data_IF_285557407228
#
_entry.id   IF_285557407228
#
_cell.length_a   1.000
_cell.length_b   1.000
_cell.length_c   1.000
_cell.angle_alpha   90.00
_cell.angle_beta   90.00
_cell.angle_gamma   90.00
#
_symmetry.space_group_name_H-M   'P 1'
#
loop_
_entity.id
_entity.type
_entity.pdbx_description
1 polymer ?
#
# COMPACT_ATOMS: atom_id res chain seq x y z
N UNK A 1 14.91 -10.38 -15.46
CA UNK A 1 13.71 -9.79 -16.53
C UNK A 1 12.95 -9.85 -17.57
N UNK A 2 13.71 -10.28 -18.66
CA UNK A 2 12.55 -10.35 -20.22
C UNK A 2 12.02 -12.19 -20.00
N UNK A 3 12.97 -13.15 -19.12
CA UNK A 3 11.88 -14.19 -18.79
C UNK A 3 11.20 -14.86 -18.43
N UNK A 4 10.99 -13.55 -17.28
CA UNK A 4 9.71 -13.08 -15.99
C UNK A 4 8.60 -12.90 -16.92
N UNK A 5 9.07 -11.78 -17.41
CA UNK A 5 8.08 -10.90 -18.35
C UNK A 5 7.37 -11.70 -19.08
N UNK A 6 7.79 -12.88 -19.92
CA UNK A 6 7.08 -13.99 -20.97
C UNK A 6 5.82 -14.42 -20.26
N UNK A 7 6.76 -15.32 -19.31
CA UNK A 7 5.85 -15.80 -17.84
C UNK A 7 4.49 -15.50 -17.34
N UNK A 8 5.32 -14.22 -17.32
CA UNK A 8 3.60 -13.46 -16.68
C UNK A 8 2.74 -12.41 -17.29
N UNK A 9 3.35 -12.53 -18.97
CA UNK A 9 2.27 -12.04 -20.04
C UNK A 9 1.17 -13.47 -20.30
N UNK A 10 1.86 -14.94 -20.53
CA UNK A 10 1.54 -15.59 -20.13
C UNK A 10 0.25 -15.78 -19.56
N UNK A 11 0.46 -15.72 -18.52
CA UNK A 11 -0.48 -16.05 -17.17
C UNK A 11 -1.65 -14.59 -17.11
N UNK A 12 -0.53 -13.35 -16.79
CA UNK A 12 -1.85 -12.45 -17.34
C UNK A 12 -2.78 -12.46 -18.71
N UNK A 13 -2.16 -13.29 -20.12
CA UNK A 13 -2.79 -13.78 -21.01
C UNK A 13 -4.43 -14.47 -21.12
N UNK A 14 -4.31 -15.21 -19.73
CA UNK A 14 -5.12 -16.67 -19.29
C UNK A 14 -6.12 -16.32 -18.51
N UNK A 15 -5.19 -15.01 -17.65
CA UNK A 15 -6.52 -14.65 -16.78
C UNK A 15 -7.28 -14.06 -17.64
N UNK A 16 -6.68 -12.96 -18.19
CA UNK A 16 -7.62 -12.30 -19.18
C UNK A 16 -8.70 -12.88 -20.16
N UNK A 17 -8.48 -14.22 -20.43
CA UNK A 17 -9.46 -15.14 -21.08
C UNK A 17 -10.73 -15.55 -19.93
N UNK A 18 -10.57 -15.35 -18.59
CA UNK A 18 -11.03 -15.22 -17.30
C UNK A 18 -11.57 -14.61 -17.20
N UNK A 19 -11.38 -13.38 -17.46
CA UNK A 19 -11.69 -11.72 -16.79
C UNK A 19 -13.15 -11.47 -17.93
N UNK A 20 -13.59 -12.24 -19.22
CA UNK A 20 -14.20 -12.23 -19.93
C UNK A 20 -15.67 -12.10 -19.61
N UNK A 21 -16.33 -12.57 -18.28
CA UNK A 21 -17.70 -12.55 -18.02
C UNK A 21 -17.45 -11.51 -16.48
N UNK A 22 -16.86 -10.23 -16.17
CA UNK A 22 -16.38 -9.54 -14.98
C UNK A 22 -17.58 -8.58 -15.21
N UNK A 23 -18.72 -7.85 -14.69
CA UNK A 23 -19.28 -6.55 -14.42
C UNK A 23 -18.52 -5.53 -14.79
N UNK A 24 -18.80 -4.61 -15.65
CA UNK A 24 -18.06 -3.50 -16.41
C UNK A 24 -18.55 -2.39 -15.19
N UNK A 25 -19.81 -2.34 -14.50
CA UNK A 25 -19.87 -1.27 -13.38
C UNK A 25 -18.63 -1.39 -12.32
N UNK A 26 -18.12 -2.16 -12.11
CA UNK A 26 -17.35 -2.57 -11.05
C UNK A 26 -15.63 -2.49 -11.28
N UNK A 27 -15.50 -2.66 -12.78
CA UNK A 27 -14.12 -2.27 -13.22
C UNK A 27 -14.09 -0.78 -13.31
N UNK A 28 -15.13 0.16 -13.83
CA UNK A 28 -15.56 1.31 -13.83
C UNK A 28 -14.95 1.70 -12.53
N UNK A 29 -14.90 1.81 -11.18
CA UNK A 29 -14.92 2.17 -10.02
C UNK A 29 -13.36 1.75 -8.80
N UNK A 30 -13.04 0.65 -9.90
CA UNK A 30 -11.64 0.40 -9.56
C UNK A 30 -10.98 1.29 -10.54
N UNK A 31 -10.88 1.32 -11.46
CA UNK A 31 -10.05 1.70 -12.29
C UNK A 31 -10.37 4.12 -12.27
N UNK A 32 -11.30 3.94 -11.93
CA UNK A 32 -11.92 5.47 -11.50
C UNK A 32 -10.71 5.67 -10.09
N UNK A 33 -11.18 4.75 -9.31
CA UNK A 33 -9.80 5.14 -7.67
C UNK A 33 -8.59 5.56 -8.58
N UNK A 34 -8.08 3.83 -9.63
CA UNK A 34 -6.68 4.47 -9.75
C UNK A 34 -6.53 5.88 -10.26
N UNK A 35 -7.20 6.02 -11.24
CA UNK A 35 -7.34 7.56 -11.75
C UNK A 35 -7.21 8.62 -11.13
N UNK A 36 -7.93 8.60 -9.83
CA UNK A 36 -7.67 9.38 -9.17
C UNK A 36 -6.40 9.87 -8.02
N UNK A 37 -6.17 8.35 -7.86
CA UNK A 37 -5.00 8.34 -7.12
C UNK A 37 -4.04 8.85 -8.16
N UNK A 38 -3.62 8.59 -9.14
CA UNK A 38 -2.39 8.97 -10.15
C UNK A 38 -2.88 10.36 -10.13
N UNK A 39 -4.02 11.31 -10.54
CA UNK A 39 -4.09 12.69 -10.59
C UNK A 39 -3.89 13.16 -9.40
N UNK A 40 -4.51 12.49 -8.27
CA UNK A 40 -4.25 13.26 -6.79
C UNK A 40 -2.24 13.67 -6.48
N UNK A 41 -2.11 12.17 -7.18
CA UNK A 41 -0.08 12.14 -6.56
C UNK A 41 0.59 13.31 -7.73
N UNK A 42 0.25 13.18 -8.84
CA UNK A 42 0.80 14.29 -9.72
C UNK A 42 0.48 15.57 -9.28
N UNK A 43 -0.42 16.10 -9.01
CA UNK A 43 -1.10 17.33 -8.81
C UNK A 43 -0.43 17.79 -7.77
N UNK A 44 0.09 16.89 -6.60
CA UNK A 44 0.51 17.25 -5.09
C UNK A 44 2.15 17.62 -5.31
N UNK A 45 2.60 16.73 -6.73
CA UNK A 45 3.89 16.68 -6.75
C UNK A 45 4.02 18.38 -7.56
N UNK A 46 3.03 18.46 -8.82
CA UNK A 46 3.08 19.68 -9.11
C UNK A 46 3.22 20.62 -8.29
N UNK A 47 1.92 20.83 -7.41
CA UNK A 47 2.16 21.63 -6.45
C UNK A 47 3.30 22.14 -5.70
N UNK A 48 3.87 21.04 -4.89
CA UNK A 48 4.97 21.21 -4.43
C UNK A 48 6.22 22.04 -5.35
N UNK A 49 6.41 21.32 -6.71
CA UNK A 49 7.59 21.60 -7.02
C UNK A 49 7.17 23.38 -7.19
N UNK A 50 5.69 23.73 -8.04
CA UNK A 50 5.68 25.24 -8.00
C UNK A 50 6.01 25.93 -6.76
N UNK A 51 5.28 25.36 -5.41
CA UNK A 51 5.69 26.47 -4.01
C UNK A 51 7.64 26.46 -4.19
N UNK A 52 7.80 25.70 -4.13
CA UNK A 52 9.88 25.38 -4.23
C UNK A 52 10.36 26.07 -5.12
N UNK A 53 9.73 26.13 -6.44
CA UNK A 53 10.59 27.27 -7.36
C UNK A 53 9.98 28.30 -6.64
N UNK A 54 8.82 28.86 -6.64
CA UNK A 54 9.08 30.10 -5.85
C UNK A 54 9.58 30.48 -4.41
N UNK A 55 9.30 29.44 -3.71
CA UNK A 55 10.70 30.02 -2.43
C UNK A 55 11.52 30.25 -2.79
N UNK A 56 13.10 29.10 -3.88
CA UNK A 56 13.60 29.41 -4.13
C UNK A 56 14.29 30.23 -5.40
N UNK A 57 13.59 31.69 -5.76
CA UNK A 57 14.23 32.23 -6.50
C UNK A 57 15.82 32.02 -6.90
N UNK A 58 16.21 32.33 -5.99
CA UNK A 58 18.09 32.33 -5.74
C UNK A 58 18.70 31.19 -6.71
N UNK A 59 18.10 30.29 -6.45
CA UNK A 59 18.46 28.58 -7.05
C UNK A 59 18.40 28.11 -8.64
N UNK A 60 19.13 27.59 -9.30
CA UNK A 60 18.38 27.07 -10.54
C UNK A 60 17.91 26.14 -10.42
N UNK A 61 16.46 26.17 -11.36
CA UNK A 61 15.57 24.99 -11.15
C UNK A 61 16.11 23.52 -11.61
N UNK A 62 16.60 23.36 -12.36
CA UNK A 62 17.11 22.67 -12.83
C UNK A 62 17.73 21.28 -12.29
N UNK A 63 18.02 21.83 -10.88
CA UNK A 63 18.93 20.94 -9.89
C UNK A 63 18.25 20.18 -9.19
N UNK A 64 17.07 20.43 -9.60
CA UNK A 64 15.40 19.36 -8.49
C UNK A 64 15.10 18.36 -9.56
N UNK A 65 15.36 18.65 -11.14
CA UNK A 65 13.93 17.93 -11.87
C UNK A 65 14.73 16.50 -11.95
N UNK A 66 15.65 16.30 -11.49
CA UNK A 66 16.31 14.58 -11.63
C UNK A 66 15.47 13.74 -10.41
N UNK A 67 15.33 14.81 -9.36
CA UNK A 67 14.37 14.28 -8.46
C UNK A 67 13.26 14.21 -8.81
N UNK A 68 12.04 14.87 -9.27
CA UNK A 68 10.99 15.10 -9.54
C UNK A 68 10.73 13.75 -10.53
N UNK A 69 11.05 13.84 -11.36
CA UNK A 69 11.86 12.56 -12.17
C UNK A 69 11.58 11.07 -11.67
N UNK A 70 13.00 11.28 -10.68
CA UNK A 70 12.93 9.62 -10.58
C UNK A 70 11.80 9.18 -9.35
N UNK A 71 10.82 10.28 -8.54
CA UNK A 71 9.51 10.51 -7.72
C UNK A 71 8.48 9.98 -9.16
N UNK A 72 8.60 10.68 -9.97
CA UNK A 72 7.26 10.23 -10.59
C UNK A 72 7.59 9.01 -11.22
N UNK A 73 8.22 8.13 -11.80
CA UNK A 73 8.86 6.83 -12.29
C UNK A 73 8.76 5.87 -10.96
N UNK A 74 8.60 6.27 -9.98
CA UNK A 74 8.51 5.27 -8.47
C UNK A 74 7.40 5.08 -8.21
N UNK A 75 6.30 6.13 -8.41
CA UNK A 75 4.87 6.42 -8.15
C UNK A 75 4.54 5.63 -9.83
N UNK A 76 4.73 5.70 -10.59
CA UNK A 76 4.04 4.82 -11.84
C UNK A 76 4.62 3.53 -11.58
N UNK A 77 5.19 3.26 -11.37
CA UNK A 77 5.55 1.61 -11.02
C UNK A 77 5.02 1.17 -9.41
N UNK A 78 4.59 2.21 -8.78
CA UNK A 78 3.91 1.59 -7.46
C UNK A 78 2.43 1.33 -7.88
N UNK A 79 1.95 2.30 -8.62
CA UNK A 79 0.85 2.64 -9.74
C UNK A 79 0.34 1.20 -10.19
N UNK A 80 1.18 1.10 -11.20
CA UNK A 80 1.24 -0.56 -12.02
C UNK A 80 0.96 -1.69 -11.03
N UNK A 81 1.81 -1.91 -10.08
CA UNK A 81 1.79 -2.77 -8.85
C UNK A 81 0.30 -2.98 -8.04
N UNK A 82 0.05 -2.06 -7.74
CA UNK A 82 -1.54 -1.44 -7.17
C UNK A 82 -2.27 -2.25 -8.34
N UNK A 83 -2.42 -1.73 -9.51
CA UNK A 83 -3.26 -2.01 -10.00
C UNK A 83 -3.36 -3.75 -10.23
N UNK A 84 -2.28 -4.75 -10.56
CA UNK A 84 -1.98 -5.77 -10.61
C UNK A 84 -2.99 -6.64 -9.23
N UNK A 85 -2.45 -5.70 -8.03
CA UNK A 85 -2.90 -6.41 -6.94
C UNK A 85 -4.86 -6.22 -6.73
N UNK A 86 -4.94 -4.65 -7.44
CA UNK A 86 -6.31 -4.84 -7.43
C UNK A 86 -7.30 -6.02 -8.88
N UNK A 87 -6.92 -6.04 -9.77
CA UNK A 87 -6.90 -7.22 -10.79
C UNK A 87 -6.87 -8.74 -10.19
N UNK A 88 -5.74 -9.31 -9.24
CA UNK A 88 -6.06 -10.13 -8.66
C UNK A 88 -6.56 -9.88 -7.89
N UNK A 89 -7.09 -9.55 -6.83
CA UNK A 89 -8.19 -9.28 -5.47
C UNK A 89 -9.53 -9.77 -6.32
N UNK A 90 -9.59 -9.10 -7.54
CA UNK A 90 -10.82 -9.02 -8.07
C UNK A 90 -11.57 -10.00 -8.92
N UNK A 91 -10.71 -11.06 -9.29
CA UNK A 91 -10.58 -12.06 -9.94
C UNK A 91 -10.79 -13.18 -8.76
N UNK A 92 -10.48 -12.99 -7.51
CA UNK A 92 -10.54 -13.88 -6.24
C UNK A 92 -11.53 -13.76 -5.49
N UNK A 93 -12.39 -12.72 -5.77
CA UNK A 93 -13.72 -11.91 -5.29
C UNK A 93 -14.76 -12.80 -6.02
N UNK A 94 -14.79 -12.82 -7.29
CA UNK A 94 -15.47 -13.45 -8.49
C UNK A 94 -15.48 -15.26 -7.85
N UNK A 95 -14.50 -15.93 -8.10
CA UNK A 95 -14.08 -17.00 -7.21
C UNK A 95 -14.95 -17.42 -6.01
N UNK A 96 -14.54 -16.38 -5.33
CA UNK A 96 -15.33 -16.44 -4.04
C UNK A 96 -16.71 -16.48 -3.99
N UNK A 97 -17.13 -15.83 -4.52
CA UNK A 97 -18.86 -15.51 -5.28
C UNK A 97 -19.34 -16.83 -6.42
N UNK A 98 -18.43 -17.56 -7.24
CA UNK A 98 -18.78 -18.84 -7.46
C UNK A 98 -19.05 -19.58 -6.56
N UNK A 99 -17.81 -19.92 -5.98
CA UNK A 99 -17.99 -20.98 -4.82
C UNK A 99 -19.85 -20.92 -3.80
N UNK A 100 -19.56 -19.79 -3.18
CA UNK A 100 -20.89 -19.01 -2.31
C UNK A 100 -22.08 -19.68 -3.26
N UNK A 101 -22.30 -19.68 -4.75
CA UNK A 101 -23.19 -20.06 -5.47
C UNK A 101 -23.76 -21.03 -5.44
N UNK A 102 -22.61 -22.15 -5.21
CA UNK A 102 -22.54 -23.41 -5.48
C UNK A 102 -23.22 -23.81 -4.27
N UNK A 103 -22.93 -23.32 -2.93
CA UNK A 103 -23.42 -23.76 -1.50
C UNK A 103 -24.87 -23.61 -1.24
N UNK A 104 -25.21 -22.16 -2.07
CA UNK A 104 -26.48 -22.07 -1.60
C UNK A 104 -26.89 -22.96 -2.83
N UNK A 105 -26.85 -23.26 -3.71
CA UNK A 105 -27.32 -24.48 -4.91
C UNK A 105 -27.43 -26.00 -3.92
N UNK A 106 -26.37 -26.48 -3.52
CA UNK A 106 -26.64 -27.05 -2.65
C UNK A 106 -27.69 -27.26 -1.23
N UNK A 107 -27.53 -26.32 -0.85
CA UNK A 107 -28.46 -25.66 0.48
C UNK A 107 -29.87 -26.23 -0.25
N UNK A 108 -30.41 -25.62 -1.25
CA UNK A 108 -31.40 -25.34 -1.53
C UNK A 108 -31.86 -27.04 -1.81
N UNK A 109 -31.01 -27.84 -2.91
CA UNK A 109 -31.14 -28.91 -2.76
C UNK A 109 -31.23 -30.47 -1.56
N UNK A 110 -30.57 -29.48 -0.57
CA UNK A 110 -30.23 -30.63 0.58
C UNK A 110 -31.15 -30.34 1.79
N UNK A 111 -32.37 -29.52 1.68
CA UNK A 111 -33.29 -29.29 2.50
C UNK A 111 -34.07 -30.85 3.29
N UNK A 112 -34.20 -30.86 4.18
CA UNK A 112 -34.67 -32.00 4.79
C UNK A 112 -36.00 -32.80 4.35
N UNK A 113 -35.62 -33.99 3.69
CA UNK A 113 -36.60 -34.55 3.52
C UNK A 113 -38.04 -34.40 4.35
N UNK A 114 -38.22 -33.89 5.39
CA UNK A 114 -39.94 -33.23 6.13
C UNK A 114 -40.06 -32.50 5.26
N UNK A 115 -38.98 -31.23 4.87
CA UNK A 115 -40.25 -30.37 3.80
C UNK A 115 -40.20 -30.46 2.13
N UNK A 116 -39.57 -31.93 1.62
CA UNK A 116 -39.86 -32.35 0.68
C UNK A 116 -40.97 -33.52 0.65
N UNK A 117 -41.29 -34.12 1.66
CA UNK A 117 -42.48 -34.94 2.05
C UNK A 117 -44.15 -33.88 1.80
N UNK A 118 -43.48 -32.87 2.62
CA UNK A 118 -44.66 -32.12 3.17
C UNK A 118 -45.58 -31.13 0.81
N UNK A 119 -44.30 -30.81 0.36
CA UNK A 119 -44.69 -30.34 -1.32
C UNK A 119 -44.66 -31.32 -1.93
N UNK A 120 -44.40 -32.78 -1.72
CA UNK A 120 -44.38 -34.17 -2.79
C UNK A 120 -45.72 -35.01 -2.25
N UNK A 121 -46.46 -34.54 -1.41
CA UNK A 121 -47.62 -35.19 -1.43
C UNK A 121 -49.30 -34.30 -2.26
N UNK A 122 -48.21 -33.19 -3.15
CA UNK A 122 -49.44 -32.35 -3.67
C UNK A 122 -49.11 -33.22 -5.28
N UNK A 123 -48.27 -33.44 -5.46
CA UNK A 123 -48.38 -34.13 -7.08
C UNK A 123 -47.89 -35.38 -7.02
N UNK A 124 -49.05 -36.37 -7.17
CA UNK A 124 -49.05 -37.65 -7.71
C UNK A 124 -48.48 -37.44 -9.15
N UNK A 125 -47.29 -37.82 -9.87
CA UNK A 125 -47.72 -38.96 -10.64
C UNK A 125 -46.16 -39.51 -10.65
N UNK A 126 -45.98 -40.92 -11.25
CA UNK A 126 -45.18 -41.49 -11.34
C UNK A 126 -44.43 -42.13 -12.15
N UNK A 127 -43.34 -41.00 -12.42
CA UNK A 127 -41.89 -41.62 -13.44
C UNK A 127 -40.66 -40.47 -13.56
N UNK A 128 -39.97 -40.57 -12.25
CA UNK A 128 -38.39 -39.61 -12.20
C UNK A 128 -37.62 -40.25 -11.40
N UNK A 129 -37.87 -41.31 -11.15
CA UNK A 129 -36.67 -42.29 -9.78
C UNK A 129 -35.18 -42.41 -10.72
N UNK A 130 -35.14 -42.75 -12.36
CA UNK A 130 -34.35 -42.71 -13.11
C UNK A 130 -33.89 -41.55 -13.74
N UNK A 131 -34.34 -40.35 -14.14
CA UNK A 131 -34.32 -39.14 -14.37
C UNK A 131 -33.44 -38.75 -13.23
N UNK A 132 -34.19 -38.84 -11.95
CA UNK A 132 -33.43 -37.93 -10.69
C UNK A 132 -32.02 -38.42 -10.81
N UNK A 133 -31.97 -39.82 -10.84
CA UNK A 133 -30.53 -40.17 -10.12
C UNK A 133 -29.51 -39.98 -11.30
N UNK A 134 -30.00 -40.00 -12.69
CA UNK A 134 -29.06 -39.86 -13.97
C UNK A 134 -28.45 -38.07 -13.54
N UNK A 135 -29.64 -37.13 -13.51
CA UNK A 135 -29.48 -35.81 -13.13
C UNK A 135 -28.62 -35.47 -11.69
N UNK A 136 -28.85 -35.99 -11.18
CA UNK A 136 -27.93 -35.94 -9.80
C UNK A 136 -26.65 -37.09 -10.33
N UNK A 137 -26.30 -37.86 -10.47
CA UNK A 137 -24.98 -37.88 -11.09
C UNK A 137 -24.78 -36.93 -12.07
N UNK A 138 -25.29 -36.57 -12.85
CA UNK A 138 -23.95 -35.74 -13.52
C UNK A 138 -24.12 -34.13 -13.26
N UNK A 139 -25.11 -33.85 -12.24
CA UNK A 139 -24.72 -32.63 -11.70
C UNK A 139 -23.25 -33.08 -10.71
N UNK A 140 -23.42 -33.61 -9.84
CA UNK A 140 -22.09 -34.39 -9.26
C UNK A 140 -20.93 -34.06 -9.93
N UNK A 141 -21.10 -34.71 -11.03
CA UNK A 141 -20.01 -34.65 -11.80
C UNK A 141 -19.70 -33.77 -12.24
N UNK A 142 -20.64 -32.71 -12.90
CA UNK A 142 -20.38 -31.44 -13.53
C UNK A 142 -19.74 -30.40 -12.15
N UNK A 143 -20.56 -30.26 -11.23
CA UNK A 143 -19.88 -29.98 -9.52
C UNK A 143 -18.42 -30.13 -9.06
N UNK A 144 -17.70 -31.69 -9.21
CA UNK A 144 -16.24 -32.22 -9.18
C UNK A 144 -15.84 -31.70 -10.40
N UNK A 145 -15.86 -31.23 -11.54
CA UNK A 145 -15.31 -30.78 -12.52
C UNK A 145 -15.03 -29.22 -12.57
N UNK A 146 -16.25 -28.67 -12.09
CA UNK A 146 -15.97 -27.40 -11.64
C UNK A 146 -15.38 -26.63 -10.58
N UNK A 147 -14.81 -28.15 -9.55
CA UNK A 147 -14.12 -27.90 -8.07
C UNK A 147 -12.59 -27.80 -8.80
N UNK A 148 -12.59 -28.48 -9.69
CA UNK A 148 -11.26 -28.98 -9.85
C UNK A 148 -10.72 -28.01 -10.93
N UNK A 149 -11.36 -27.44 -12.21
CA UNK A 149 -11.22 -26.59 -12.59
C UNK A 149 -10.96 -24.73 -11.99
N UNK A 150 -11.72 -24.70 -10.72
CA UNK A 150 -11.24 -23.52 -9.61
C UNK A 150 -9.95 -23.99 -9.00
N UNK A 151 -9.81 -24.78 -8.65
CA UNK A 151 -8.34 -25.28 -7.60
C UNK A 151 -7.51 -24.72 -8.88
N UNK A 152 -7.19 -25.68 -10.01
CA UNK A 152 -6.50 -24.97 -11.16
C UNK A 152 -6.20 -23.69 -11.18
N UNK A 153 -7.33 -23.11 -11.39
CA UNK A 153 -7.25 -21.64 -11.43
C UNK A 153 -6.40 -21.00 -10.49
N UNK A 154 -7.13 -21.17 -8.93
CA UNK A 154 -6.06 -20.90 -7.57
C UNK A 154 -4.68 -21.09 -7.63
N UNK A 155 -4.34 -21.47 -8.00
CA UNK A 155 -2.92 -22.22 -8.21
C UNK A 155 -2.37 -20.93 -9.89
N UNK A 156 -2.92 -20.97 -10.67
CA UNK A 156 -2.83 -20.13 -11.46
C UNK A 156 -2.58 -18.46 -10.83
N UNK A 157 -3.77 -18.28 -10.36
CA UNK A 157 -3.67 -16.79 -9.40
C UNK A 157 -2.35 -16.60 -8.77
N UNK A 158 -2.24 -17.44 -7.51
CA UNK A 158 -0.90 -17.72 -6.77
C UNK A 158 0.53 -17.33 -7.42
N UNK A 159 0.55 -18.17 -8.46
CA UNK A 159 1.86 -18.33 -9.22
C UNK A 159 1.56 -16.47 -9.99
N UNK A 160 0.96 -16.07 -10.52
CA UNK A 160 0.91 -15.03 -10.88
C UNK A 160 1.12 -13.87 -9.58
N UNK A 161 0.69 -13.90 -8.46
CA UNK A 161 0.85 -13.04 -6.94
C UNK A 161 2.06 -13.26 -6.42
N UNK A 162 2.60 -14.48 -6.76
CA UNK A 162 4.03 -14.88 -6.08
C UNK A 162 4.93 -14.25 -7.53
N UNK A 163 4.83 -14.76 -9.01
CA UNK A 163 5.52 -13.69 -9.48
C UNK A 163 5.38 -12.24 -9.70
N UNK A 164 4.55 -11.69 -9.25
CA UNK A 164 4.71 -10.07 -9.13
C UNK A 164 5.05 -9.96 -7.60
N UNK A 165 4.86 -10.53 -6.87
CA UNK A 165 5.59 -10.20 -5.73
C UNK A 165 7.14 -10.48 -5.93
N UNK A 166 7.52 -10.88 -6.34
CA UNK A 166 9.31 -11.22 -6.72
C UNK A 166 9.87 -10.30 -7.92
N UNK A 167 8.38 -10.30 -8.68
CA UNK A 167 9.42 -8.94 -9.66
C UNK A 167 9.12 -7.16 -8.91
N UNK A 168 8.68 -7.12 -8.10
CA UNK A 168 8.01 -5.46 -7.84
C UNK A 168 8.74 -5.53 -6.19
N UNK A 169 9.47 -7.16 -5.30
CA UNK A 169 9.71 -6.77 -4.11
C UNK A 169 10.58 -6.06 -3.78
N UNK A 170 12.19 -6.16 -4.53
CA UNK A 170 13.13 -5.06 -4.55
C UNK A 170 12.67 -3.62 -4.18
N UNK A 171 11.68 -3.22 -5.12
CA UNK A 171 10.99 -1.96 -5.33
C UNK A 171 10.52 -1.66 -4.48
N UNK A 172 9.55 -2.27 -4.02
CA UNK A 172 8.77 -2.35 -2.62
C UNK A 172 9.92 -2.27 -1.70
N UNK A 173 10.59 -2.26 -1.30
CA UNK A 173 11.87 -2.34 -0.23
C UNK A 173 12.55 -1.15 -0.29
N UNK A 174 12.85 -0.88 -1.70
CA UNK A 174 13.52 0.78 -1.83
C UNK A 174 12.71 1.39 -1.72
N UNK A 175 11.06 1.41 -1.86
CA UNK A 175 10.24 2.56 -2.06
C UNK A 175 10.12 2.77 -0.07
N UNK A 176 9.81 1.60 0.26
CA UNK A 176 9.62 1.75 1.91
C UNK A 176 11.22 2.60 2.91
N UNK A 177 11.78 2.36 1.99
CA UNK A 177 13.01 2.91 3.16
C UNK A 177 13.69 4.44 2.70
N UNK A 178 12.89 4.64 1.12
CA UNK A 178 12.77 5.79 0.60
C UNK A 178 11.66 6.79 1.72
N UNK A 179 10.79 6.17 2.12
CA UNK A 179 9.43 6.89 2.33
C UNK A 179 10.01 7.12 3.89
N UNK A 180 10.71 5.63 4.31
CA UNK A 180 10.96 6.17 6.19
C UNK A 180 12.03 7.09 6.11
N UNK A 181 13.36 7.41 4.96
CA UNK A 181 14.13 8.71 4.72
C UNK A 181 13.41 9.98 4.59
N UNK A 182 12.51 9.85 4.05
CA UNK A 182 11.92 11.28 3.78
C UNK A 182 10.81 11.42 4.53
N UNK A 183 9.92 10.97 5.21
CA UNK A 183 9.20 11.20 6.47
C UNK A 183 9.98 11.83 7.53
N UNK A 184 10.94 11.00 7.76
CA UNK A 184 12.08 11.00 8.93
C UNK A 184 12.85 12.93 8.58
N UNK A 185 13.31 13.04 7.84
CA UNK A 185 13.65 14.34 7.08
C UNK A 185 12.57 15.41 7.29
N UNK A 186 11.31 15.26 6.56
CA UNK A 186 10.21 15.99 6.49
C UNK A 186 9.63 16.65 7.75
N UNK A 187 9.62 15.87 8.81
CA UNK A 187 8.78 15.76 9.84
C UNK A 187 9.95 16.39 10.56
N UNK A 188 11.21 16.36 10.38
CA UNK A 188 12.54 17.30 11.03
C UNK A 188 12.80 18.41 11.28
N UNK A 189 12.91 18.75 9.67
CA UNK A 189 12.66 20.44 9.22
C UNK A 189 11.22 20.70 9.71
N UNK A 190 10.25 20.47 9.90
CA UNK A 190 8.97 21.23 10.09
C UNK A 190 9.07 21.19 11.84
N UNK A 191 9.98 20.14 12.43
CA UNK A 191 9.94 20.61 13.98
C UNK A 191 11.07 21.59 14.16
N UNK A 192 12.15 21.66 13.46
CA UNK A 192 13.01 22.59 13.40
C UNK A 192 13.03 24.12 12.86
N UNK A 193 11.16 24.15 11.96
CA UNK A 193 10.60 25.42 11.61
C UNK A 193 9.97 26.11 12.96
N UNK A 194 9.33 25.11 13.44
CA UNK A 194 8.49 25.50 14.63
C UNK A 194 9.35 25.65 16.27
N UNK A 195 10.64 25.22 16.26
CA UNK A 195 11.32 25.38 17.35
C UNK A 195 11.80 26.27 17.56
N UNK A 196 12.77 26.65 16.30
CA UNK A 196 13.74 28.13 15.81
C UNK A 196 13.05 28.91 15.66
N UNK A 197 11.99 29.34 14.96
CA UNK A 197 11.15 30.45 14.43
C UNK A 197 10.11 30.85 15.73
N UNK A 198 9.87 30.29 16.75
CA UNK A 198 9.38 30.84 18.45
C UNK A 198 10.49 31.52 18.87
N UNK A 199 11.70 30.82 18.76
CA UNK A 199 12.51 32.02 19.58
C UNK A 199 13.61 33.34 19.21
N UNK A 200 12.97 33.30 17.88
CA UNK A 200 13.48 34.72 16.80
C UNK A 200 12.27 35.42 16.73
N UNK A 201 11.77 36.53 17.87
CA UNK A 201 10.43 37.16 17.65
C UNK A 201 10.40 38.46 16.93
N UNK A 202 11.07 38.35 15.86
CA UNK A 202 11.89 39.44 14.70
C UNK A 202 11.68 38.90 13.45
N UNK A 203 11.62 37.82 12.87
CA UNK A 203 11.56 37.17 11.61
C UNK A 203 10.19 36.71 11.18
N UNK A 204 8.95 37.22 9.89
CA UNK A 204 8.15 37.24 9.43
C UNK A 204 8.76 36.39 8.38
N UNK A 205 9.24 35.28 8.70
CA UNK A 205 9.45 33.97 7.27
C UNK A 205 8.06 33.39 7.43
N UNK A 206 7.10 33.36 6.45
CA UNK A 206 6.11 32.48 6.40
C UNK A 206 6.46 30.82 6.57
N UNK A 207 5.89 30.09 7.39
CA UNK A 207 6.27 28.65 7.50
C UNK A 207 6.02 27.92 6.30
N UNK A 208 6.79 27.31 6.02
CA UNK A 208 7.32 26.27 4.57
C UNK A 208 6.45 25.63 4.22
N UNK A 209 5.10 25.90 3.67
CA UNK A 209 3.68 25.11 3.56
C UNK A 209 4.23 23.82 2.63
N UNK A 210 4.95 23.89 1.97
CA UNK A 210 5.70 22.70 1.59
C UNK A 210 6.09 21.50 2.10
N UNK A 211 7.03 21.45 2.76
CA UNK A 211 6.49 20.65 3.86
C UNK A 211 5.66 19.71 4.70
N UNK A 212 4.60 20.48 4.30
CA UNK A 212 2.92 19.66 4.93
C UNK A 212 2.30 19.27 3.60
N UNK A 213 2.40 19.55 2.71
CA UNK A 213 2.40 18.99 1.35
C UNK A 213 3.01 17.44 0.81
N UNK A 214 4.41 17.64 0.92
CA UNK A 214 5.10 16.29 0.90
C UNK A 214 4.59 15.88 1.93
N UNK A 215 4.67 16.22 3.55
CA UNK A 215 3.92 15.13 4.57
C UNK A 215 2.96 14.66 4.44
N UNK A 216 2.32 15.26 3.84
CA UNK A 216 0.60 14.61 3.42
C UNK A 216 0.85 13.41 1.99
N UNK A 217 1.30 13.73 0.97
CA UNK A 217 2.08 12.79 0.20
C UNK A 217 2.36 11.69 0.63
N UNK A 218 3.74 11.45 1.08
CA UNK A 218 4.15 10.61 1.68
C UNK A 218 3.54 9.19 2.45
N UNK A 219 2.58 10.17 3.43
CA UNK A 219 1.68 9.20 4.24
C UNK A 219 0.68 8.43 3.34
N UNK A 220 -0.14 9.39 2.49
CA UNK A 220 -0.96 8.56 1.53
C UNK A 220 -0.20 7.53 0.75
N UNK A 221 0.75 8.00 0.22
CA UNK A 221 1.55 7.39 -0.67
C UNK A 221 1.62 5.49 0.29
N UNK A 222 2.07 5.43 1.69
CA UNK A 222 2.77 4.77 2.58
C UNK A 222 1.64 3.81 2.76
N UNK A 223 0.47 4.30 3.26
CA UNK A 223 -1.05 3.57 3.42
C UNK A 223 -1.52 2.97 1.82
N UNK A 224 -1.16 3.01 0.83
CA UNK A 224 -1.92 3.09 -0.82
C UNK A 224 -0.86 1.56 -0.72
N UNK A 225 0.69 1.86 -0.56
CA UNK A 225 1.72 0.78 -0.74
C UNK A 225 0.97 -0.26 0.30
N UNK A 226 0.53 -0.35 1.51
CA UNK A 226 0.17 -1.08 2.33
C UNK A 226 -1.38 -1.69 1.71
N UNK A 227 -2.05 -1.09 1.29
CA UNK A 227 -3.40 -0.97 1.67
C UNK A 227 -4.25 -2.21 -0.05
N UNK A 228 -3.44 -2.09 -0.75
CA UNK A 228 -3.53 -2.61 -2.14
C UNK A 228 -3.12 -4.76 -1.65
N UNK A 229 -2.00 -4.41 -1.63
CA UNK A 229 -1.66 -5.78 -1.42
C UNK A 229 -2.49 -6.64 0.08
N UNK A 230 -2.43 -5.85 1.24
CA UNK A 230 -2.94 -6.61 2.59
C UNK A 230 -4.32 -7.09 2.20
N UNK A 231 -5.25 -6.14 0.90
CA UNK A 231 -6.37 -6.53 0.82
C UNK A 231 -6.64 -7.40 -0.33
N UNK A 232 -6.01 -7.38 -1.37
CA UNK A 232 -6.09 -8.62 -1.97
C UNK A 232 -5.55 -10.01 -1.28
N UNK A 233 -4.30 -9.72 -0.22
CA UNK A 233 -3.87 -10.86 0.65
C UNK A 233 -5.36 -11.67 1.62
N UNK A 234 -5.94 -10.77 2.23
CA UNK A 234 -6.96 -10.86 2.64
C UNK A 234 -8.39 -11.27 2.00
N UNK A 235 -8.45 -10.93 0.77
CA UNK A 235 -9.46 -11.66 -0.24
C UNK A 235 -8.91 -13.13 -0.25
N UNK A 236 -7.77 -13.44 -0.80
CA UNK A 236 -7.31 -14.74 -0.88
C UNK A 236 -7.61 -15.71 0.37
N UNK A 237 -7.04 -14.67 1.26
CA UNK A 237 -7.44 -15.69 2.73
C UNK A 237 -8.66 -16.39 2.94
N UNK A 238 -9.95 -15.22 2.75
CA UNK A 238 -10.94 -15.43 2.93
C UNK A 238 -11.77 -16.32 2.15
N UNK A 239 -11.25 -16.98 0.35
CA UNK A 239 -11.49 -18.09 -0.31
C UNK A 239 -11.43 -19.50 0.94
N UNK A 240 -10.49 -19.91 1.51
CA UNK A 240 -10.52 -20.80 2.61
C UNK A 240 -12.14 -20.37 3.80
N UNK A 241 -12.25 -19.60 3.71
CA UNK A 241 -13.00 -19.87 4.33
C UNK A 241 -14.57 -20.10 4.39
N UNK A 242 -15.26 -19.51 2.90
CA UNK A 242 -15.98 -20.19 1.70
C UNK A 242 -15.74 -21.66 1.38
N UNK A 243 -14.44 -21.78 1.34
CA UNK A 243 -14.40 -23.60 0.84
C UNK A 243 -15.08 -24.41 2.08
N UNK A 244 -13.80 -23.91 3.01
CA UNK A 244 -14.40 -24.77 4.27
C UNK A 244 -15.97 -24.56 4.85
N UNK A 245 -16.69 -23.32 5.18
CA UNK A 245 -18.24 -23.15 4.86
C UNK A 245 -18.43 -24.40 4.33
N UNK A 246 -18.50 -24.75 2.35
CA UNK A 246 -19.19 -25.42 1.32
C UNK A 246 -19.09 -26.84 2.15
N UNK A 247 -17.73 -27.18 2.40
CA UNK A 247 -17.36 -29.01 2.98
C UNK A 247 -18.58 -29.00 3.95
N UNK A 248 -18.84 -28.40 5.17
CA UNK A 248 -19.68 -28.68 5.88
C UNK A 248 -21.42 -28.81 5.72
N UNK A 249 -21.76 -28.23 3.97
CA UNK A 249 -22.58 -28.47 3.43
C UNK A 249 -22.90 -29.93 2.36
N UNK A 250 -21.60 -30.40 1.76
CA UNK A 250 -21.80 -31.29 0.65
C UNK A 250 -21.76 -32.25 1.72
N UNK A 251 -22.99 -33.28 0.87
CA UNK A 251 -23.48 -34.49 1.67
C UNK A 251 -22.75 -35.67 0.61
N UNK A 252 -22.15 -35.53 -0.38
CA UNK A 252 -21.43 -36.43 -1.38
C UNK A 252 -20.41 -36.77 -0.83
N UNK A 253 -19.53 -37.94 -0.84
CA UNK A 253 -18.03 -37.99 -0.69
C UNK A 253 -17.20 -37.92 -1.41
N UNK A 254 -18.05 -38.09 -3.01
CA UNK A 254 -16.42 -37.89 -3.48
C UNK A 254 -16.22 -36.39 -3.56
N UNK A 255 -17.43 -35.07 -3.50
CA UNK A 255 -17.25 -34.20 -3.70
C UNK A 255 -16.89 -33.62 -2.63
N UNK A 256 -16.78 -34.08 -1.36
CA UNK A 256 -16.37 -33.76 -0.23
C UNK A 256 -14.73 -33.61 -0.08
N UNK A 257 -14.89 -34.95 -0.21
CA UNK A 257 -13.00 -35.33 -0.74
C UNK A 257 -12.02 -34.00 -1.01
N UNK A 258 -12.29 -33.55 -2.42
CA UNK A 258 -12.13 -32.89 -3.62
C UNK A 258 -11.93 -31.16 -2.45
N UNK A 259 -13.42 -30.88 -2.34
CA UNK A 259 -13.51 -29.68 -1.67
C UNK A 259 -12.33 -29.46 -0.15
N UNK A 260 -12.39 -30.62 0.84
CA UNK A 260 -11.80 -30.74 1.68
C UNK A 260 -9.98 -30.82 1.05
N UNK A 261 -9.38 -31.86 0.37
CA UNK A 261 -8.28 -31.17 -0.42
C UNK A 261 -8.05 -29.94 -0.60
N UNK A 262 -8.67 -28.90 -1.26
CA UNK A 262 -8.69 -27.86 -1.85
C UNK A 262 -8.61 -26.71 -0.33
N UNK A 263 -9.44 -27.16 0.36
CA UNK A 263 -9.59 -26.32 2.15
C UNK A 263 -8.10 -26.98 2.40
N UNK A 264 -7.50 -27.67 2.85
CA UNK A 264 -6.15 -28.24 3.31
C UNK A 264 -5.34 -27.25 2.63
N UNK A 265 -5.59 -27.37 0.89
CA UNK A 265 -4.36 -26.24 0.20
C UNK A 265 -4.32 -25.54 0.76
N UNK A 266 -5.42 -24.49 0.49
CA UNK A 266 -5.51 -23.26 0.98
C UNK A 266 -5.73 -23.27 2.40
N UNK A 267 -5.27 -23.89 3.40
CA UNK A 267 -4.81 -23.65 4.92
C UNK A 267 -3.44 -23.41 4.68
N UNK A 268 -2.68 -24.22 3.84
CA UNK A 268 -1.27 -24.56 4.10
C UNK A 268 -0.65 -22.97 3.71
N UNK A 269 -1.38 -22.81 2.22
CA UNK A 269 -0.63 -21.92 1.47
C UNK A 269 -1.36 -20.24 1.53
N UNK A 270 -0.98 -19.74 2.59
CA UNK A 270 -1.88 -18.28 2.77
C UNK A 270 -1.19 -17.60 2.13
N UNK A 271 -1.53 -16.50 1.31
CA UNK A 271 -0.78 -15.61 0.11
C UNK A 271 -0.96 -14.46 1.09
N UNK A 272 0.63 -14.34 1.29
CA UNK A 272 1.14 -13.08 1.74
C UNK A 272 2.29 -12.30 0.84
N UNK A 273 2.01 -11.13 1.00
CA UNK A 273 3.30 -9.97 -0.07
C UNK A 273 3.83 -9.47 0.72
N UNK A 274 5.47 -9.65 0.48
CA UNK A 274 6.73 -9.19 1.28
C UNK A 274 7.26 -8.44 0.44
N UNK A 275 8.03 -7.93 0.97
CA UNK A 275 9.41 -6.74 0.20
C UNK A 275 10.75 -8.06 0.81
N UNK A 276 10.72 -8.14 -0.50
CA UNK A 276 11.96 -8.90 -0.54
C UNK A 276 12.24 -9.89 0.51
N UNK A 277 10.92 -10.51 1.10
CA UNK A 277 10.74 -11.28 2.48
C UNK A 277 11.54 -10.98 3.67
N UNK A 278 11.93 -9.60 3.75
CA UNK A 278 12.31 -8.94 5.14
C UNK A 278 11.06 -8.59 6.05
N UNK A 279 9.96 -8.40 5.42
CA UNK A 279 8.87 -8.14 6.42
C UNK A 279 7.51 -8.26 5.07
N UNK A 280 6.28 -8.68 5.90
CA UNK A 280 5.19 -8.09 5.38
C UNK A 280 4.32 -6.82 5.14
N UNK A 281 3.99 -6.77 3.71
CA UNK A 281 3.35 -5.59 3.12
C UNK A 281 1.77 -5.42 3.87
N UNK A 282 1.83 -5.35 5.12
CA UNK A 282 0.63 -5.26 5.67
C UNK A 282 0.25 -3.95 7.22
N UNK A 283 -0.70 -3.94 7.39
CA UNK A 283 -0.49 -2.25 8.83
C UNK A 283 0.58 -2.59 9.74
N UNK A 284 1.27 -3.92 10.21
CA UNK A 284 2.11 -3.54 11.33
C UNK A 284 3.51 -3.17 10.31
N UNK A 285 3.76 -3.00 8.90
CA UNK A 285 4.62 -1.92 8.85
C UNK A 285 4.43 -0.60 8.79
N UNK A 286 2.97 -0.08 9.16
CA UNK A 286 2.76 1.24 9.39
C UNK A 286 3.13 1.55 10.56
N UNK A 287 2.98 0.71 11.53
CA UNK A 287 3.07 0.84 13.03
C UNK A 287 4.82 0.65 12.92
N UNK A 288 5.41 -0.26 12.65
CA UNK A 288 6.83 -0.28 12.40
C UNK A 288 7.24 1.43 12.04
N UNK A 289 6.93 1.63 10.86
CA UNK A 289 7.82 3.15 9.84
C UNK A 289 7.61 4.21 10.90
N UNK A 290 5.92 4.37 11.31
CA UNK A 290 5.71 5.24 13.00
C UNK A 290 6.87 5.39 13.95
N UNK A 291 6.63 4.24 14.60
CA UNK A 291 7.63 4.03 15.46
C UNK A 291 8.95 4.41 15.37
N UNK A 292 9.10 4.01 14.15
CA UNK A 292 11.39 4.13 14.13
C UNK A 292 11.24 5.66 13.78
N UNK A 293 10.26 6.28 12.77
CA UNK A 293 10.43 7.66 12.62
C UNK A 293 10.64 8.45 13.78
N UNK A 294 9.34 8.19 14.68
CA UNK A 294 9.30 8.80 15.87
C UNK A 294 11.25 8.53 16.67
N UNK A 295 11.67 7.56 17.15
CA UNK A 295 12.67 7.47 17.56
C UNK A 295 13.49 7.51 17.04
N UNK A 296 13.92 8.02 15.58
CA UNK A 296 14.96 9.03 15.04
C UNK A 296 14.42 10.26 15.10
N UNK A 297 13.44 10.44 15.29
CA UNK A 297 13.77 12.15 15.31
C UNK A 297 13.78 12.47 16.70
N UNK A 298 13.31 11.60 17.48
CA UNK A 298 13.59 11.95 19.07
C UNK A 298 14.98 12.31 18.90
N UNK A 299 15.84 11.54 18.59
CA UNK A 299 17.35 11.31 18.39
C UNK A 299 17.89 12.61 17.80
N UNK A 300 17.44 12.58 16.58
CA UNK A 300 17.75 14.11 16.26
C UNK A 300 17.96 15.26 16.52
N UNK A 301 16.27 15.08 17.37
CA UNK A 301 16.46 16.82 18.05
C UNK A 301 17.23 16.99 19.40
N UNK A 302 17.32 15.36 19.64
CA UNK A 302 18.25 15.39 21.16
C UNK A 302 19.72 16.25 20.78
N UNK A 303 20.29 15.23 19.31
CA UNK A 303 21.48 16.36 18.76
C UNK A 303 21.94 17.60 18.35
N UNK A 304 20.68 18.22 18.31
CA UNK A 304 20.19 19.28 17.93
C UNK A 304 20.65 20.01 19.19
N UNK A 305 19.81 20.08 20.22
CA UNK A 305 19.44 20.75 21.40
C UNK A 305 20.82 20.15 22.15
N UNK A 306 21.76 19.67 21.97
CA UNK A 306 22.97 19.02 22.60
C UNK A 306 24.21 19.87 21.83
N UNK A 307 23.92 20.67 20.19
CA UNK A 307 24.98 21.20 20.03
C UNK A 307 24.91 22.68 21.06
N UNK A 308 26.09 23.31 21.34
CA UNK A 308 26.08 24.85 21.76
C UNK A 308 25.71 25.52 21.28
N UNK A 309 25.07 26.68 21.53
CA UNK A 309 25.10 27.76 21.04
C UNK A 309 26.62 28.87 20.52
N UNK A 310 27.14 28.05 19.10
CA UNK A 310 28.18 29.43 18.92
C UNK A 310 28.06 30.66 18.98
N UNK A 311 27.24 30.95 19.49
CA UNK A 311 26.82 32.71 19.26
C UNK A 311 26.90 33.68 20.90
N UNK A 312 27.41 32.99 21.88
CA UNK A 312 27.72 33.83 22.95
C UNK A 312 28.69 34.56 23.48
N UNK A 313 29.97 33.83 23.15
CA UNK A 313 31.12 34.37 23.24
C UNK A 313 32.04 35.34 22.59
N UNK A 314 31.07 36.41 22.15
CA UNK A 314 31.92 37.81 21.65
C UNK A 314 31.01 38.62 22.16
N UNK A 315 31.82 39.25 23.37
CA UNK A 315 31.99 40.54 24.07
C UNK A 315 31.64 40.97 25.10
N UNK A 316 32.37 40.67 25.76
CA UNK A 316 33.12 41.90 27.21
C UNK A 316 34.28 41.56 28.01
N UNK A 317 35.38 41.63 26.54
CA UNK A 317 36.48 41.99 28.01
C UNK A 317 36.91 43.29 28.24
N UNK A 318 36.29 43.98 29.20
CA UNK A 318 36.73 44.91 29.89
C UNK A 318 38.13 45.29 29.93
N UNK A 319 38.56 46.42 29.09
CA UNK A 319 39.30 46.87 29.35
C UNK A 319 39.82 48.14 30.00
N UNK A 320 40.71 47.99 31.07
CA UNK A 320 40.76 48.84 32.38
C UNK A 320 40.78 50.59 31.46
N UNK A 321 40.77 51.55 32.21
CA UNK A 321 41.11 53.16 31.08
C UNK A 321 43.06 53.19 31.19
N UNK A 322 43.10 53.83 30.36
CA UNK A 322 44.60 54.34 30.28
C UNK A 322 44.31 55.60 31.04
N UNK A 323 45.31 55.63 31.97
CA UNK A 323 45.40 57.53 32.55
C UNK A 323 46.56 57.82 31.80
N UNK A 324 46.44 58.92 30.99
CA UNK A 324 47.22 59.92 30.35
C UNK A 324 48.16 60.62 31.55
N UNK A 325 49.22 61.01 32.27
CA UNK A 325 49.47 61.59 32.79
C UNK A 325 50.06 62.98 31.81
N UNK A 326 49.72 64.29 32.99
CA UNK A 326 50.00 65.68 32.16
C UNK A 326 51.63 65.50 32.38
N UNK A 327 51.81 66.52 30.99
CA UNK A 327 53.35 67.36 31.22
C UNK A 327 52.99 68.70 30.49
N UNK A 328 53.32 69.50 31.34
CA UNK A 328 53.81 70.93 31.49
C UNK A 328 53.90 71.43 30.48
N UNK A 329 53.64 72.43 29.41
CA UNK A 329 54.65 73.16 28.47
C UNK A 329 54.56 74.42 28.49
N UNK A 330 55.34 75.22 29.29
CA UNK A 330 55.25 76.71 29.31
C UNK A 330 56.43 76.74 28.20
N UNK A 331 56.47 77.31 27.05
CA UNK A 331 56.90 78.87 27.44
C UNK A 331 56.83 79.72 25.33
N UNK A 332 56.17 81.11 25.74
CA UNK A 332 56.90 82.09 25.15
C UNK A 332 55.95 81.87 23.45
N UNK A 333 55.14 82.12 22.86
CA UNK A 333 55.19 84.45 22.68
C UNK A 333 55.46 84.57 21.39
N UNK A 334 55.06 84.95 20.28
CA UNK A 334 55.49 85.78 19.20
C UNK A 334 54.21 86.60 19.29
N UNK A 335 53.58 87.82 19.54
CA UNK A 335 52.95 88.80 18.56
C UNK A 335 53.79 90.39 18.57
N UNK A 336 53.69 90.70 17.54
CA UNK A 336 54.22 92.41 17.22
C UNK A 336 53.26 93.38 17.89
#
# INVERSE_FOLDING_TARGET
FLLNSKKIARQLSRLNDLIGDIYYSDWKKDIQTMLAMLILTVTMILISAVVEVMSYTSYDPSLFMPYYIAEFVCIMSECQFAAVMIILKRIIQNWNVQIGAISEVDDVINLPNSLKQINKRASKTFTVSNNLKISDRSNIQSNVMRFQYLRELHVSAREVAESVNSAYSLLLLLSTAIMFLSLTHILYFIFMDFVVQKNSLLCNETPNISYFIWLFYYVLRLIWLVYFPCFAAKEANRTAIVVHKLLGQTNDLVLREEIQQFSLQLLHEKVKFTACGFFPLDFTLLYSIVGAVTTYLVILIQFQLALPDSKKNTTHHHYPPVTTPSSSENHYAHQT
#
